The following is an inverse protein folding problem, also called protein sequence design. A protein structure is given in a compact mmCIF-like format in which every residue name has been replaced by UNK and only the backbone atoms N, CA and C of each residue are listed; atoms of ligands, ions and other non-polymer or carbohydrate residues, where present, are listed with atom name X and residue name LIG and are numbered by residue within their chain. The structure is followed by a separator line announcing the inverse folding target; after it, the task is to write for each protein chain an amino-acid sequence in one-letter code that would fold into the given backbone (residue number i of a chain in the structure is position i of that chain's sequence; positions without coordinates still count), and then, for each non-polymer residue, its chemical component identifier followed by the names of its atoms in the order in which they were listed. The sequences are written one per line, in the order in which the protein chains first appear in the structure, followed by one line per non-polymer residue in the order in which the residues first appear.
data_IF_624233908261
#
_entry.id   IF_624233908261
#
_cell.length_a   1.000
_cell.length_b   1.000
_cell.length_c   1.000
_cell.angle_alpha   90.00
_cell.angle_beta   90.00
_cell.angle_gamma   90.00
#
_symmetry.space_group_name_H-M   'P 1'
#
loop_
_entity.id
_entity.type
_entity.pdbx_description
1 polymer ?
#
# COMPACT_ATOMS: atom_id res chain seq x y z
N UNK A 1 24.93 16.85 -1.69
CA UNK A 1 24.65 15.46 -2.15
C UNK A 1 23.15 16.12 -2.68
N UNK A 2 23.03 16.27 -4.07
CA UNK A 2 21.19 17.40 -4.19
C UNK A 2 20.48 16.41 -4.58
N UNK A 3 19.29 17.15 -3.73
CA UNK A 3 17.62 16.14 -3.25
C UNK A 3 17.23 15.60 -4.33
N UNK A 4 17.52 17.10 -5.77
CA UNK A 4 16.36 17.17 -7.05
C UNK A 4 17.20 15.48 -7.52
N UNK A 5 17.98 15.17 -7.61
CA UNK A 5 18.89 14.31 -7.89
C UNK A 5 18.05 12.82 -7.91
N UNK A 6 18.09 12.87 -6.67
CA UNK A 6 17.07 10.94 -6.03
C UNK A 6 16.87 11.28 -6.67
N UNK A 7 14.94 12.04 -7.36
CA UNK A 7 13.99 12.16 -6.83
C UNK A 7 13.55 11.94 -8.56
N UNK A 8 14.56 12.74 -9.28
CA UNK A 8 14.87 12.37 -10.70
C UNK A 8 15.21 10.74 -10.88
N UNK A 9 15.74 10.10 -10.15
CA UNK A 9 16.78 9.01 -10.59
C UNK A 9 15.65 7.73 -9.98
N UNK A 10 14.58 7.95 -9.58
CA UNK A 10 13.33 7.48 -8.78
C UNK A 10 12.07 7.09 -9.92
N UNK A 11 12.07 8.38 -10.16
CA UNK A 11 10.63 8.86 -11.23
C UNK A 11 11.55 8.14 -12.46
N UNK A 12 12.39 8.14 -12.82
CA UNK A 12 12.93 7.52 -14.56
C UNK A 12 13.04 5.84 -14.38
N UNK A 13 13.44 5.33 -12.72
CA UNK A 13 13.88 4.24 -13.24
C UNK A 13 11.97 3.64 -13.27
N UNK A 14 10.95 3.91 -12.25
CA UNK A 14 9.89 4.30 -11.70
C UNK A 14 8.99 3.79 -13.91
N UNK A 15 9.31 5.31 -14.63
CA UNK A 15 9.02 5.40 -15.31
C UNK A 15 9.47 4.10 -16.91
N UNK A 16 10.47 3.90 -16.74
CA UNK A 16 11.30 2.68 -17.99
C UNK A 16 10.45 1.30 -17.39
N UNK A 17 10.19 1.50 -16.33
CA UNK A 17 9.27 -0.04 -16.06
C UNK A 17 8.02 -0.15 -16.68
N UNK A 18 7.09 0.45 -16.46
CA UNK A 18 5.56 1.12 -16.51
C UNK A 18 5.43 0.91 -18.29
N UNK A 19 6.58 1.60 -19.14
CA UNK A 19 6.86 1.40 -20.42
C UNK A 19 6.74 -0.14 -21.08
N UNK A 20 7.84 -1.25 -19.95
CA UNK A 20 8.20 -2.07 -20.89
C UNK A 20 6.82 -2.97 -20.28
N UNK A 21 5.75 -2.73 -19.17
CA UNK A 21 4.67 -3.73 -18.95
C UNK A 21 3.60 -3.77 -19.77
N UNK A 22 3.74 -2.68 -20.86
CA UNK A 22 2.70 -1.60 -21.82
C UNK A 22 2.50 -2.87 -22.83
N UNK A 23 3.22 -3.04 -23.53
CA UNK A 23 3.75 -4.39 -24.43
C UNK A 23 3.10 -5.78 -24.44
N UNK A 24 3.10 -5.95 -23.07
CA UNK A 24 2.30 -7.22 -22.73
C UNK A 24 1.13 -7.47 -22.36
N UNK A 25 0.52 -6.39 -22.18
CA UNK A 25 -1.30 -6.50 -21.93
C UNK A 25 -1.96 -7.04 -22.65
N UNK A 26 -1.58 -6.57 -24.17
CA UNK A 26 -2.24 -7.17 -25.09
C UNK A 26 -2.08 -8.46 -25.84
N UNK A 27 -2.05 -9.43 -24.87
CA UNK A 27 -2.00 -10.88 -25.14
C UNK A 27 -2.61 -11.85 -24.20
N UNK A 28 -3.37 -11.12 -23.12
CA UNK A 28 -4.13 -11.87 -22.00
C UNK A 28 -5.61 -12.24 -22.43
N UNK A 29 -6.11 -11.19 -23.35
CA UNK A 29 -7.87 -11.54 -23.55
C UNK A 29 -8.17 -12.64 -24.17
N UNK A 30 -7.58 -13.67 -24.62
CA UNK A 30 -8.17 -14.94 -24.48
C UNK A 30 -8.24 -15.96 -23.67
N UNK A 31 -8.10 -16.27 -22.48
CA UNK A 31 -8.73 -16.60 -21.38
C UNK A 31 -10.43 -16.41 -20.71
N UNK A 32 -10.66 -15.56 -20.99
CA UNK A 32 -11.95 -14.65 -20.23
C UNK A 32 -12.88 -14.97 -20.36
N UNK A 33 -13.59 -15.91 -21.03
CA UNK A 33 -14.76 -15.97 -21.49
C UNK A 33 -15.58 -17.47 -20.68
N UNK A 34 -15.08 -18.48 -20.00
CA UNK A 34 -15.52 -19.53 -19.93
C UNK A 34 -15.70 -19.87 -18.06
N UNK A 35 -15.34 -19.28 -17.47
CA UNK A 35 -15.52 -19.35 -15.51
C UNK A 35 -16.16 -18.67 -14.60
N UNK A 36 -17.65 -18.68 -15.10
CA UNK A 36 -18.39 -18.27 -14.41
C UNK A 36 -19.82 -19.15 -13.76
N UNK A 37 -19.48 -20.55 -13.86
CA UNK A 37 -19.92 -21.61 -13.31
C UNK A 37 -19.51 -23.00 -12.87
N UNK A 38 -17.94 -22.72 -12.90
CA UNK A 38 -17.58 -24.41 -12.72
C UNK A 38 -15.93 -23.97 -11.75
N UNK A 39 -15.88 -24.34 -10.50
CA UNK A 39 -14.64 -24.58 -9.79
C UNK A 39 -14.28 -24.36 -8.75
N UNK A 40 -15.83 -25.22 -7.80
CA UNK A 40 -14.94 -25.38 -6.29
C UNK A 40 -14.26 -26.58 -6.58
N UNK A 41 -13.26 -26.96 -7.44
CA UNK A 41 -12.14 -27.93 -7.65
C UNK A 41 -10.74 -27.03 -7.34
N UNK A 42 -10.57 -28.12 -6.16
CA UNK A 42 -9.18 -27.75 -5.51
C UNK A 42 -7.53 -27.64 -7.19
N UNK A 43 -7.87 -27.16 -7.45
CA UNK A 43 -6.46 -27.11 -8.16
C UNK A 43 -5.76 -26.36 -7.29
N UNK A 44 -4.54 -27.16 -6.70
CA UNK A 44 -3.05 -27.28 -6.39
C UNK A 44 -2.42 -26.04 -7.48
N UNK A 45 -2.80 -24.85 -7.53
CA UNK A 45 -2.49 -23.46 -8.01
C UNK A 45 -1.01 -23.68 -7.13
N UNK A 46 0.00 -23.94 -7.50
CA UNK A 46 1.11 -23.49 -7.10
C UNK A 46 1.51 -21.79 -7.04
N UNK A 47 1.18 -21.72 -5.61
CA UNK A 47 1.51 -19.92 -5.67
C UNK A 47 3.19 -20.09 -5.11
N UNK A 48 4.17 -19.78 -5.99
CA UNK A 48 5.34 -19.71 -5.36
C UNK A 48 5.48 -18.61 -4.64
N UNK A 49 6.36 -18.40 -3.36
CA UNK A 49 6.55 -17.92 -2.17
C UNK A 49 8.20 -17.13 -2.88
N UNK A 50 8.06 -15.77 -2.84
CA UNK A 50 9.84 -15.32 -2.81
C UNK A 50 10.51 -15.10 -1.48
N UNK A 51 11.26 -16.01 -0.62
CA UNK A 51 11.20 -15.51 0.47
C UNK A 51 13.23 -15.31 0.20
N UNK A 52 13.30 -14.00 0.45
CA UNK A 52 14.88 -13.38 0.37
C UNK A 52 15.25 -13.32 2.15
N UNK A 53 14.55 -13.34 3.09
CA UNK A 53 14.70 -12.54 4.12
C UNK A 53 14.77 -13.88 5.12
N UNK A 54 15.95 -14.44 5.67
CA UNK A 54 15.50 -15.78 6.60
C UNK A 54 14.88 -15.24 8.00
N UNK A 55 14.18 -16.40 8.83
CA UNK A 55 13.89 -16.08 9.60
C UNK A 55 14.90 -15.07 11.07
N UNK A 56 15.82 -15.48 10.93
CA UNK A 56 16.66 -14.91 12.43
C UNK A 56 16.96 -13.36 11.79
N UNK A 57 17.16 -13.10 10.06
CA UNK A 57 17.11 -12.13 9.80
C UNK A 57 16.04 -10.93 10.06
N UNK A 58 14.48 -11.59 9.73
CA UNK A 58 13.11 -11.07 10.32
C UNK A 58 12.92 -10.55 11.39
N UNK A 59 13.55 -11.68 12.70
CA UNK A 59 13.72 -11.07 14.14
C UNK A 59 14.53 -9.81 14.08
N UNK A 60 15.74 -9.89 13.88
CA UNK A 60 16.87 -8.88 14.04
C UNK A 60 15.93 -7.55 13.68
N UNK A 61 15.80 -7.20 12.23
CA UNK A 61 15.09 -6.31 11.91
C UNK A 61 13.80 -5.66 12.62
N UNK A 62 12.44 -6.58 13.31
CA UNK A 62 11.47 -6.52 13.82
C UNK A 62 12.30 -5.74 15.24
N UNK A 63 12.98 -6.27 15.91
CA UNK A 63 14.00 -5.82 17.33
C UNK A 63 14.78 -4.81 16.85
N UNK A 64 15.40 -4.60 16.00
CA UNK A 64 16.06 -3.12 15.92
C UNK A 64 14.85 -2.20 15.92
N UNK A 65 13.85 -2.42 14.86
CA UNK A 65 12.93 -1.32 14.60
C UNK A 65 12.23 -0.73 15.85
N UNK A 66 11.71 -1.78 16.62
CA UNK A 66 11.49 -1.22 18.30
C UNK A 66 12.03 -0.45 19.25
N UNK A 67 13.69 -1.39 18.96
CA UNK A 67 14.41 -0.28 19.98
C UNK A 67 15.14 1.17 19.02
N UNK A 68 14.57 1.55 17.26
CA UNK A 68 14.55 2.90 17.46
C UNK A 68 13.11 3.63 17.48
N UNK A 69 11.83 3.00 17.61
CA UNK A 69 11.02 3.30 18.29
C UNK A 69 10.58 3.73 20.10
N UNK A 70 11.62 3.15 20.56
CA UNK A 70 12.10 3.48 22.08
C UNK A 70 12.84 3.98 22.44
N UNK A 71 14.21 3.94 22.21
CA UNK A 71 14.88 5.25 21.69
C UNK A 71 15.18 6.59 21.16
N UNK A 72 14.92 6.98 19.72
CA UNK A 72 14.86 7.52 19.12
C UNK A 72 13.26 8.17 18.95
N UNK A 73 12.70 7.19 19.62
CA UNK A 73 11.44 7.72 19.01
C UNK A 73 10.68 8.06 17.58
N UNK A 74 9.31 8.76 17.13
CA UNK A 74 8.98 9.49 15.98
C UNK A 74 7.84 10.86 16.44
N UNK A 75 8.35 11.76 15.86
CA UNK A 75 7.54 12.81 15.63
C UNK A 75 6.28 13.02 15.64
N UNK A 76 5.85 13.77 16.37
CA UNK A 76 3.76 13.84 16.78
C UNK A 76 3.61 15.25 16.71
N UNK A 77 2.70 15.86 16.44
CA UNK A 77 1.89 17.06 16.89
C UNK A 77 0.61 17.32 16.91
N UNK A 78 -0.13 16.25 16.36
CA UNK A 78 -1.63 16.15 16.59
C UNK A 78 -1.85 16.37 18.10
N UNK A 79 -2.71 17.14 18.21
CA UNK A 79 -3.21 17.34 19.60
C UNK A 79 -3.90 16.43 20.19
N UNK A 80 -4.67 15.86 19.66
CA UNK A 80 -5.57 14.34 19.93
C UNK A 80 -4.76 12.88 20.23
N UNK A 81 -3.56 12.51 18.95
CA UNK A 81 -2.99 11.71 19.24
C UNK A 81 -2.27 11.82 20.57
N UNK A 82 -1.60 13.12 20.69
CA UNK A 82 -0.67 13.14 21.84
C UNK A 82 -1.36 12.52 23.07
N UNK A 83 -2.76 13.34 23.14
CA UNK A 83 -3.32 12.90 24.24
C UNK A 83 -3.99 11.30 24.70
N UNK A 84 -4.14 10.82 23.49
CA UNK A 84 -4.57 9.44 23.43
C UNK A 84 -3.01 8.30 24.17
N UNK A 85 -2.30 9.12 22.95
CA UNK A 85 -0.83 8.26 23.69
C UNK A 85 -0.42 8.72 25.30
N UNK A 86 -0.68 9.73 26.03
CA UNK A 86 -0.75 9.84 26.94
C UNK A 86 -1.44 8.99 28.15
N UNK A 87 -2.38 9.04 27.75
CA UNK A 87 -3.66 8.15 28.18
C UNK A 87 -3.32 6.50 28.26
N UNK A 88 -2.82 5.68 27.90
CA UNK A 88 -1.75 4.86 27.63
C UNK A 88 -0.35 4.66 28.02
N UNK A 89 0.72 5.93 28.82
CA UNK A 89 1.79 5.88 29.46
C UNK A 89 2.78 5.83 27.99
N UNK A 90 2.47 6.69 27.33
CA UNK A 90 3.93 6.73 26.24
C UNK A 90 4.75 7.69 27.00
N UNK A 91 6.09 7.63 26.67
CA UNK A 91 6.81 8.77 27.19
C UNK A 91 6.45 9.81 25.91
N UNK A 92 6.10 11.20 26.58
CA UNK A 92 6.43 12.10 25.08
C UNK A 92 7.00 12.90 25.69
N UNK A 93 8.26 13.55 24.93
CA UNK A 93 8.88 14.86 25.05
C UNK A 93 8.03 15.93 23.74
N UNK A 94 7.30 16.88 24.49
CA UNK A 94 6.31 17.78 24.39
C UNK A 94 7.20 19.12 23.48
N UNK A 95 8.13 19.46 24.00
CA UNK A 95 9.43 20.25 23.29
C UNK A 95 10.03 20.11 21.91
N UNK A 96 10.75 18.81 21.78
CA UNK A 96 10.82 17.99 21.12
C UNK A 96 9.73 17.36 19.85
N UNK A 97 8.62 17.16 20.60
CA UNK A 97 7.12 16.90 19.91
C UNK A 97 7.44 15.50 19.27
N UNK A 98 7.90 14.81 20.21
CA UNK A 98 8.79 13.36 19.98
C UNK A 98 7.86 12.18 20.94
N UNK A 99 6.93 11.17 20.48
CA UNK A 99 6.73 9.98 21.10
C UNK A 99 7.59 9.02 21.17
N UNK A 100 7.36 7.83 22.10
CA UNK A 100 8.49 6.65 22.37
C UNK A 100 7.81 5.73 22.92
N UNK A 101 7.68 4.67 22.23
CA UNK A 101 7.08 3.50 22.07
C UNK A 101 7.77 1.96 22.90
N UNK A 102 7.51 1.83 24.15
CA UNK A 102 8.44 0.17 24.55
C UNK A 102 8.00 -0.70 24.13
N UNK A 103 8.55 -1.79 23.62
CA UNK A 103 8.63 -3.27 23.11
C UNK A 103 6.98 -3.61 23.10
N UNK A 104 6.80 -3.50 24.62
CA UNK A 104 5.70 -4.31 25.33
C UNK A 104 4.58 -3.83 25.02
N UNK A 105 4.45 -2.58 24.62
CA UNK A 105 3.18 -1.72 24.31
C UNK A 105 3.17 -2.03 22.91
N UNK A 106 4.32 -2.19 22.30
CA UNK A 106 3.85 -1.91 20.45
C UNK A 106 3.53 -3.78 20.52
N UNK A 107 3.47 -4.68 21.04
CA UNK A 107 3.44 -5.90 21.10
C UNK A 107 1.78 -6.25 21.67
N UNK A 108 1.75 -5.30 22.81
CA UNK A 108 0.03 -5.40 22.86
C UNK A 108 -0.76 -4.77 22.16
N UNK A 109 -0.44 -3.63 21.09
CA UNK A 109 -0.69 -3.20 20.29
C UNK A 109 -1.31 -4.28 19.25
N UNK A 110 -0.03 -4.78 18.74
CA UNK A 110 0.01 -5.56 17.37
C UNK A 110 -1.27 -6.93 17.61
N UNK A 111 -1.29 -7.39 19.20
CA UNK A 111 -2.27 -8.51 19.19
C UNK A 111 -3.58 -8.67 19.44
N UNK A 112 -4.34 -6.73 19.04
CA UNK A 112 -5.71 -6.31 19.21
C UNK A 112 -6.01 -6.08 17.56
N UNK A 113 -4.74 -6.11 16.89
CA UNK A 113 -5.18 -5.93 15.11
C UNK A 113 -5.45 -7.60 14.42
N UNK A 114 -6.48 -7.24 13.55
CA UNK A 114 -7.29 -8.11 12.86
C UNK A 114 -6.14 -8.81 11.69
N UNK A 115 -5.90 -10.04 11.20
CA UNK A 115 -5.26 -10.48 10.54
C UNK A 115 -5.96 -10.27 9.24
N UNK A 116 -6.84 -10.19 9.13
CA UNK A 116 -7.92 -9.46 8.01
C UNK A 116 -8.55 -8.87 7.92
N UNK A 117 -9.19 -7.86 6.67
CA UNK A 117 -10.10 -6.44 6.83
C UNK A 117 -10.96 -6.85 5.86
N UNK A 118 -12.55 -7.02 5.98
CA UNK A 118 -13.30 -7.03 4.80
C UNK A 118 -13.30 -5.53 4.40
N UNK A 119 -13.83 -5.44 3.07
CA UNK A 119 -13.65 -4.02 2.97
C UNK A 119 -15.13 -4.05 1.32
N UNK A 120 -15.95 -3.20 2.04
CA UNK A 120 -17.47 -3.03 1.33
C UNK A 120 -17.45 -1.84 0.38
N UNK A 121 -18.60 -2.61 -0.22
CA UNK A 121 -19.13 -1.22 -1.23
C UNK A 121 -20.17 -0.14 -0.85
N UNK A 122 -20.51 0.82 -1.48
CA UNK A 122 -21.87 1.72 -0.96
C UNK A 122 -22.88 0.87 -1.45
N UNK A 123 -22.96 0.03 -1.49
CA UNK A 123 -24.08 -1.37 -1.41
C UNK A 123 -24.30 -2.13 0.02
N UNK A 124 -22.72 -2.02 0.38
CA UNK A 124 -22.76 -3.10 1.96
C UNK A 124 -22.56 -4.55 1.30
N UNK A 125 -21.86 -4.66 0.06
CA UNK A 125 -21.79 -5.88 -0.28
C UNK A 125 -19.86 -6.21 -0.56
N UNK A 126 -19.52 -6.59 0.18
CA UNK A 126 -17.98 -6.89 0.67
C UNK A 126 -17.39 -7.30 -0.52
N UNK A 127 -16.60 -6.63 -0.99
CA UNK A 127 -15.74 -6.75 -2.52
C UNK A 127 -14.56 -7.01 -2.23
N UNK A 128 -13.65 -6.96 -1.31
CA UNK A 128 -11.84 -6.74 -1.03
C UNK A 128 -12.07 -7.45 0.36
N UNK A 129 -10.92 -8.55 0.66
CA UNK A 129 -10.50 -9.02 1.35
C UNK A 129 -9.46 -8.44 1.73
N UNK A 130 -8.63 -7.60 2.42
CA UNK A 130 -7.55 -7.27 2.88
C UNK A 130 -6.40 -8.19 3.88
N UNK A 131 -5.38 -8.79 3.66
CA UNK A 131 -4.91 -9.34 3.79
C UNK A 131 -4.70 -11.03 3.64
N UNK A 132 -4.06 -11.91 4.40
CA UNK A 132 -3.57 -13.34 4.07
C UNK A 132 -2.77 -13.07 2.74
N UNK A 133 -2.78 -13.79 1.95
CA UNK A 133 -2.65 -14.39 0.36
C UNK A 133 -3.14 -13.42 -0.40
N UNK A 134 -4.19 -12.43 -0.07
CA UNK A 134 -4.63 -11.48 -1.27
C UNK A 134 -3.98 -10.59 -2.02
N UNK A 135 -3.96 -10.34 -3.19
CA UNK A 135 -3.79 -9.35 -3.78
C UNK A 135 -4.70 -8.50 -4.26
N UNK A 136 -4.44 -7.31 -3.68
CA UNK A 136 -5.19 -6.23 -3.34
C UNK A 136 -4.69 -5.19 -4.54
N UNK A 137 -5.15 -4.76 -5.35
CA UNK A 137 -4.76 -3.36 -6.24
C UNK A 137 -5.24 -1.72 -6.03
N UNK A 138 -4.20 -1.03 -5.39
CA UNK A 138 -5.08 0.36 -5.10
C UNK A 138 -4.50 1.16 -6.13
N UNK A 139 -4.98 1.98 -7.13
CA UNK A 139 -4.56 3.09 -7.63
C UNK A 139 -3.13 4.18 -6.95
N UNK A 140 -1.98 4.47 -8.07
CA UNK A 140 -0.98 5.89 -7.00
C UNK A 140 -2.20 6.62 -6.89
N UNK A 141 -1.52 7.04 -5.22
CA UNK A 141 -2.14 7.88 -4.78
C UNK A 141 -1.77 9.36 -4.66
N UNK A 142 -2.50 10.79 -4.90
CA UNK A 142 -1.45 12.01 -4.90
C UNK A 142 -0.68 12.55 -6.07
N UNK A 143 -1.42 11.86 -7.26
CA UNK A 143 -0.14 12.48 -8.42
C UNK A 143 -0.81 14.04 -8.90
N UNK A 144 0.35 14.83 -8.65
CA UNK A 144 0.30 16.48 -8.27
C UNK A 144 0.40 16.73 -10.26
N UNK A 145 0.91 16.03 -10.84
CA UNK A 145 1.24 15.98 -12.52
C UNK A 145 0.64 14.82 -13.13
N UNK A 146 0.17 15.34 -14.22
CA UNK A 146 -0.01 14.31 -15.22
C UNK A 146 0.75 14.18 -16.58
N UNK A 147 1.04 13.39 -16.56
CA UNK A 147 1.57 12.57 -18.48
C UNK A 147 0.87 12.99 -18.89
N UNK A 148 0.27 14.01 -20.18
CA UNK A 148 -0.96 14.23 -20.83
C UNK A 148 -0.65 13.01 -22.18
N UNK A 149 -1.31 11.97 -21.80
CA UNK A 149 -1.50 11.19 -23.06
C UNK A 149 -1.78 11.78 -24.66
N UNK A 150 -2.09 12.77 -24.84
CA UNK A 150 -2.17 13.76 -26.02
C UNK A 150 -0.88 14.02 -26.51
N UNK A 151 -0.64 15.18 -25.89
CA UNK A 151 0.39 16.08 -25.84
C UNK A 151 1.94 15.40 -25.92
N UNK A 152 1.87 14.18 -24.99
CA UNK A 152 2.92 13.63 -24.16
C UNK A 152 4.27 14.40 -23.36
N UNK A 153 2.98 15.71 -22.88
CA UNK A 153 4.02 16.19 -22.19
C UNK A 153 3.32 16.52 -20.22
N UNK A 154 4.42 16.37 -19.56
CA UNK A 154 3.84 16.50 -17.92
C UNK A 154 3.29 18.12 -17.80
N UNK A 155 2.44 17.87 -17.15
CA UNK A 155 1.40 19.14 -16.43
C UNK A 155 0.74 19.00 -15.53
N UNK A 156 0.28 19.96 -14.56
CA UNK A 156 -0.45 19.71 -13.21
C UNK A 156 -1.80 19.40 -13.78
N UNK A 157 -1.81 18.28 -12.32
CA UNK A 157 -3.40 17.97 -12.22
C UNK A 157 -4.50 18.63 -12.28
N UNK A 158 -5.82 18.35 -13.17
CA UNK A 158 -6.74 18.82 -13.14
C UNK A 158 -8.18 17.86 -12.81
N UNK A 159 -9.13 18.59 -11.96
CA UNK A 159 -10.33 17.35 -11.44
C UNK A 159 -10.46 16.12 -12.32
N UNK A 160 -10.69 17.06 -13.66
CA UNK A 160 -10.66 16.14 -14.60
C UNK A 160 -10.08 14.64 -14.71
N UNK A 161 -8.95 15.00 -14.64
CA UNK A 161 -7.70 13.81 -14.23
C UNK A 161 -7.96 12.78 -13.41
N UNK A 162 -8.92 13.08 -12.67
CA UNK A 162 -9.27 12.38 -11.27
C UNK A 162 -10.38 11.53 -11.22
N UNK A 163 -11.07 12.14 -12.23
CA UNK A 163 -12.40 11.58 -12.85
C UNK A 163 -12.38 10.55 -13.69
N UNK A 164 -11.29 11.10 -15.12
CA UNK A 164 -11.32 10.14 -15.76
C UNK A 164 -10.74 8.98 -15.29
N UNK A 165 -9.56 9.10 -14.41
CA UNK A 165 -8.58 7.73 -13.44
C UNK A 165 -9.67 6.83 -13.40
N UNK A 166 -10.96 7.71 -11.85
CA UNK A 166 -12.19 7.21 -11.00
C UNK A 166 -12.75 5.97 -12.34
N UNK A 167 -13.04 6.52 -13.32
CA UNK A 167 -13.65 6.15 -14.65
C UNK A 167 -12.79 4.53 -15.58
N UNK A 168 -11.70 5.18 -15.74
CA UNK A 168 -11.35 3.86 -16.56
C UNK A 168 -10.90 2.55 -15.03
N UNK A 169 -10.66 2.98 -14.11
CA UNK A 169 -10.65 2.25 -12.95
C UNK A 169 -11.61 1.17 -12.88
N UNK A 170 -13.14 1.79 -12.53
CA UNK A 170 -14.05 1.33 -12.78
C UNK A 170 -14.71 0.12 -13.47
N UNK A 171 -13.91 0.59 -15.30
CA UNK A 171 -14.23 -0.27 -16.46
C UNK A 171 -13.21 -1.44 -16.38
N UNK A 172 -11.65 -1.06 -15.63
CA UNK A 172 -10.98 -2.24 -15.47
C UNK A 172 -11.14 -3.08 -14.14
N UNK A 173 -11.96 -2.84 -13.39
CA UNK A 173 -12.11 -3.45 -12.07
C UNK A 173 -13.40 -4.79 -12.28
N UNK A 174 -12.36 -5.75 -12.28
CA UNK A 174 -12.94 -7.18 -11.41
C UNK A 174 -12.64 -7.04 -9.97
N UNK A 175 -13.46 -8.12 -9.21
CA UNK A 175 -13.91 -7.36 -7.67
C UNK A 175 -12.15 -7.57 -6.83
N UNK A 176 -11.08 -7.16 -7.12
CA UNK A 176 -10.00 -7.13 -6.63
C UNK A 176 -8.94 -5.74 -6.64
N UNK A 177 -9.82 -4.69 -6.87
CA UNK A 177 -9.16 -3.41 -6.30
C UNK A 177 -10.22 -2.65 -5.29
N UNK A 178 -8.82 -1.81 -4.33
CA UNK A 178 -9.00 -1.22 -3.50
C UNK A 178 -9.48 0.15 -4.31
N UNK A 179 -10.60 1.19 -4.07
CA UNK A 179 -11.15 2.20 -4.38
C UNK A 179 -11.44 3.41 -3.21
#
# INVERSE_FOLDING_TARGET
MDYENFWTLVYDVQMKRMLSQSILIGRFDLYRSTSKEVTKHMSSNLRPELKLLGTETIKKVITEAKEVLEELGFYIENRQAIELLQQVGVRIDLEKKRAYLSPDLIDKALESVPSTIPLFNRAGHEVVELGGDNVCFDPGSAALNVLDPETGETRNAVTMDFIHLGRELMRILSSEFIV
#
